data_IF_523754394692
#
_entry.id   IF_523754394692
#
_cell.length_a   1.000
_cell.length_b   1.000
_cell.length_c   1.000
_cell.angle_alpha   90.00
_cell.angle_beta   90.00
_cell.angle_gamma   90.00
#
_symmetry.space_group_name_H-M   'P 1'
#
loop_
_entity.id
_entity.type
_entity.pdbx_description
1 polymer ?
#
# COMPACT_ATOMS: atom_id res chain seq x y z
N UNK A 1 -11.39 2.89 -22.38
CA UNK A 1 -11.29 1.68 -21.91
C UNK A 1 -10.58 2.15 -20.60
N UNK A 2 -11.03 1.83 -19.24
CA UNK A 2 -10.87 2.23 -17.86
C UNK A 2 -9.20 1.58 -17.11
N UNK A 3 -8.33 1.90 -16.98
CA UNK A 3 -6.99 1.40 -16.78
C UNK A 3 -6.62 1.45 -14.99
N UNK A 4 -6.43 0.43 -14.51
CA UNK A 4 -6.37 0.16 -13.11
C UNK A 4 -5.16 0.06 -12.42
N UNK A 5 -4.54 0.72 -11.74
CA UNK A 5 -3.60 -0.40 -11.20
C UNK A 5 -3.53 -0.90 -10.48
N UNK A 6 -3.06 -2.39 -10.23
CA UNK A 6 -3.18 -3.59 -9.45
C UNK A 6 -2.18 -2.95 -8.11
N UNK A 7 -2.47 -2.99 -7.26
CA UNK A 7 -1.78 -2.56 -6.29
C UNK A 7 -0.69 -1.38 -6.14
N UNK A 8 -1.60 -0.29 -7.09
CA UNK A 8 -0.63 0.51 -7.72
C UNK A 8 -0.19 0.11 -8.87
N UNK A 9 1.19 0.36 -8.65
CA UNK A 9 2.74 0.30 -10.60
C UNK A 9 3.29 -0.84 -9.37
N UNK A 10 2.68 -2.05 -9.33
CA UNK A 10 3.36 -3.16 -8.39
C UNK A 10 4.28 -3.60 -9.80
N UNK A 11 4.22 -3.52 -10.88
CA UNK A 11 5.42 -4.16 -11.44
C UNK A 11 6.75 -3.32 -11.31
N UNK A 12 6.87 -2.23 -10.85
CA UNK A 12 8.01 -1.32 -10.49
C UNK A 12 7.90 -0.88 -9.94
N UNK A 13 7.40 -0.90 -8.63
CA UNK A 13 7.72 -0.37 -7.12
C UNK A 13 6.79 -1.49 -6.25
N UNK A 14 6.86 -1.33 -4.86
CA UNK A 14 6.26 -2.23 -3.85
C UNK A 14 5.17 -2.18 -4.04
N UNK A 15 4.38 -2.88 -3.97
CA UNK A 15 2.75 -2.81 -4.34
C UNK A 15 2.12 -2.99 -2.44
N UNK A 16 1.07 -1.71 -2.69
CA UNK A 16 0.64 -1.12 -1.99
C UNK A 16 0.72 -0.57 -1.06
N UNK A 17 1.96 0.29 -1.55
CA UNK A 17 2.69 1.35 -1.03
C UNK A 17 2.01 2.42 -1.58
N UNK A 18 1.88 3.91 -0.80
CA UNK A 18 2.13 5.20 -1.74
C UNK A 18 2.97 5.22 -2.70
N UNK A 19 4.11 5.28 -2.19
CA UNK A 19 5.04 5.55 -3.99
C UNK A 19 4.27 4.50 -4.72
N UNK A 20 3.71 3.14 -5.08
CA UNK A 20 3.25 2.69 -6.06
C UNK A 20 1.81 3.33 -6.78
N UNK A 21 1.00 3.75 -5.16
CA UNK A 21 0.12 4.76 -5.83
C UNK A 21 0.32 5.73 -6.48
N UNK A 22 1.41 6.78 -6.42
CA UNK A 22 2.10 7.89 -6.51
C UNK A 22 2.21 7.19 -8.44
N UNK A 23 3.02 6.48 -8.62
CA UNK A 23 3.54 6.08 -9.73
C UNK A 23 2.16 5.61 -10.69
N UNK A 24 1.23 5.57 -10.21
CA UNK A 24 0.36 4.29 -11.21
C UNK A 24 -0.81 6.06 -11.01
N UNK A 25 -1.19 6.83 -10.79
CA UNK A 25 -1.69 8.48 -11.00
C UNK A 25 -0.82 9.09 -11.96
N UNK A 26 0.66 9.11 -11.64
CA UNK A 26 1.67 9.58 -12.86
C UNK A 26 1.71 9.05 -14.04
N UNK A 27 1.47 7.50 -14.28
CA UNK A 27 1.14 7.08 -15.38
C UNK A 27 0.07 7.17 -16.23
N UNK A 28 -0.99 7.79 -15.82
CA UNK A 28 -2.20 7.65 -16.09
C UNK A 28 -3.11 7.07 -16.15
N UNK A 29 -2.79 6.09 -14.73
CA UNK A 29 -4.00 4.93 -14.09
C UNK A 29 -5.77 5.98 -13.95
N UNK A 30 -6.88 5.06 -14.64
CA UNK A 30 -7.83 5.97 -14.15
C UNK A 30 -8.72 5.50 -12.78
N UNK A 31 -8.07 4.40 -11.59
CA UNK A 31 -7.73 4.22 -10.54
C UNK A 31 -6.69 3.37 -10.19
N UNK A 32 -7.04 2.73 -8.60
CA UNK A 32 -6.23 1.79 -8.25
C UNK A 32 -7.11 0.74 -7.19
N UNK A 33 -6.68 -0.38 -7.87
CA UNK A 33 -7.13 -1.79 -6.94
C UNK A 33 -6.00 -2.07 -5.39
N UNK A 34 -6.97 -2.19 -5.09
CA UNK A 34 -5.87 -2.13 -3.75
C UNK A 34 -6.65 -3.29 -2.54
N UNK A 35 -6.03 -4.05 -1.42
CA UNK A 35 -6.27 -4.47 -0.04
C UNK A 35 -6.28 -4.18 0.48
N UNK A 36 -7.23 -4.07 1.58
CA UNK A 36 -7.08 -3.96 3.03
C UNK A 36 -7.12 -4.99 4.35
N UNK A 37 -6.59 -4.67 5.44
CA UNK A 37 -6.50 -5.36 6.86
C UNK A 37 -6.79 -4.47 7.53
N UNK A 38 -7.53 -5.53 8.99
CA UNK A 38 -7.30 -4.44 9.83
C UNK A 38 -6.45 -5.05 10.86
N UNK A 39 -5.74 -4.12 11.47
CA UNK A 39 -4.63 -3.88 12.61
C UNK A 39 -5.02 -4.60 14.09
N UNK A 40 -4.34 -5.08 14.66
CA UNK A 40 -4.49 -5.08 15.82
C UNK A 40 -5.78 -3.91 16.70
N UNK A 41 -5.32 -2.91 16.49
CA UNK A 41 -5.81 -1.76 16.96
C UNK A 41 -7.29 -1.15 16.38
N UNK A 42 -7.26 -2.23 15.32
CA UNK A 42 -8.94 -1.59 14.96
C UNK A 42 -8.51 -0.69 13.25
N UNK A 43 -7.18 -0.33 12.88
CA UNK A 43 -7.21 0.28 11.77
C UNK A 43 -7.02 -0.19 10.74
N UNK A 44 -7.55 0.47 9.37
CA UNK A 44 -7.26 -0.32 8.26
C UNK A 44 -6.33 0.04 7.68
N UNK A 45 -5.27 -0.93 7.16
CA UNK A 45 -4.03 -0.75 6.88
C UNK A 45 -3.99 -1.62 5.44
N UNK A 46 -3.11 -0.86 4.22
CA UNK A 46 -3.55 -1.64 2.99
C UNK A 46 -2.12 -2.11 2.51
N UNK A 47 -2.30 -3.93 2.64
CA UNK A 47 -1.57 -4.83 2.06
C UNK A 47 -2.56 -6.10 1.65
N UNK A 48 -1.99 -6.93 1.19
CA UNK A 48 -2.87 -8.06 0.39
C UNK A 48 -3.17 -9.16 0.78
N UNK A 49 -1.75 -9.42 2.22
CA UNK A 49 -1.85 -10.98 2.99
C UNK A 49 -2.32 -10.67 3.94
N UNK A 50 -2.63 -11.78 4.49
CA UNK A 50 -2.91 -11.74 5.82
C UNK A 50 -1.73 -11.19 6.85
N UNK A 51 -0.36 -11.94 6.16
CA UNK A 51 0.95 -12.30 6.69
C UNK A 51 1.72 -11.14 6.04
N UNK A 52 2.45 -10.62 7.26
CA UNK A 52 3.28 -9.38 6.48
C UNK A 52 4.65 -9.92 6.23
N UNK A 53 5.11 -11.27 5.96
CA UNK A 53 6.09 -11.95 5.06
C UNK A 53 6.71 -11.56 4.36
N UNK A 54 5.61 -11.75 3.31
CA UNK A 54 5.95 -11.71 1.71
C UNK A 54 6.42 -10.43 1.37
N UNK A 55 5.90 -9.37 2.06
CA UNK A 55 5.82 -7.67 1.17
C UNK A 55 6.58 -7.18 2.38
N UNK A 56 6.96 -7.26 4.17
CA UNK A 56 7.99 -6.72 4.83
C UNK A 56 9.02 -7.49 5.28
N UNK A 57 9.61 -6.18 5.87
CA UNK A 57 10.93 -6.90 6.77
C UNK A 57 10.53 -7.99 7.69
N UNK A 58 9.48 -8.18 8.54
CA UNK A 58 9.35 -9.06 9.24
C UNK A 58 8.16 -9.93 9.36
N UNK A 59 7.61 -10.81 9.99
CA UNK A 59 6.96 -11.98 10.18
C UNK A 59 5.69 -11.38 10.64
N UNK A 60 4.48 -12.18 10.75
CA UNK A 60 3.56 -12.55 11.46
C UNK A 60 2.30 -11.88 11.24
N UNK A 61 1.11 -12.11 11.65
CA UNK A 61 0.15 -12.04 10.94
C UNK A 61 -0.65 -10.35 11.30
N UNK A 62 -0.81 -9.49 10.14
CA UNK A 62 -0.98 -8.33 10.82
C UNK A 62 -1.99 -7.93 11.51
N UNK A 63 -3.30 -8.68 11.84
CA UNK A 63 -4.12 -8.69 12.96
C UNK A 63 -3.26 -8.91 14.25
N UNK A 64 -2.31 -9.06 13.95
CA UNK A 64 -1.19 -9.35 15.86
C UNK A 64 -0.86 -8.19 15.98
N UNK A 65 -0.27 -7.27 15.09
CA UNK A 65 0.52 -5.80 15.31
C UNK A 65 -0.28 -4.76 15.15
N UNK A 66 -0.53 -3.48 16.02
CA UNK A 66 -0.88 -2.33 16.02
C UNK A 66 -0.33 -1.45 14.91
N UNK A 67 -0.96 -0.65 14.87
CA UNK A 67 -0.99 0.48 13.42
C UNK A 67 0.84 0.72 13.74
N UNK A 68 1.27 1.40 14.76
CA UNK A 68 2.53 1.76 14.85
C UNK A 68 3.26 0.93 14.76
N UNK A 69 3.29 -0.69 15.19
CA UNK A 69 4.01 -1.55 14.84
C UNK A 69 4.50 -1.68 13.26
N UNK A 70 3.19 -2.14 12.93
CA UNK A 70 3.00 -1.88 11.46
C UNK A 70 3.78 -1.19 10.30
N UNK A 71 3.29 -0.19 10.89
CA UNK A 71 4.31 1.22 9.95
C UNK A 71 5.68 1.12 10.20
N UNK A 72 5.82 0.55 11.34
CA UNK A 72 7.94 0.36 12.09
C UNK A 72 8.58 -0.62 10.93
N UNK A 73 7.89 -1.23 10.09
CA UNK A 73 8.05 -2.08 9.32
C UNK A 73 8.53 -1.95 7.62
N UNK A 74 9.36 -2.25 6.68
CA UNK A 74 9.49 -1.69 5.51
C UNK A 74 8.62 -2.92 4.56
N UNK A 75 7.63 -2.21 4.45
CA UNK A 75 7.14 -3.09 3.30
C UNK A 75 7.43 -2.28 1.65
N UNK A 76 9.05 -2.52 1.35
CA UNK A 76 8.91 -2.97 0.11
C UNK A 76 9.53 -3.67 -0.96
N UNK A 77 9.39 -5.34 0.08
CA UNK A 77 9.06 -6.31 -1.10
C UNK A 77 10.04 -6.56 -1.48
N UNK A 78 10.10 -6.80 -2.99
CA UNK A 78 11.72 -7.50 -3.63
C UNK A 78 12.02 -6.09 -3.73
N UNK A 79 11.79 -4.85 -3.45
CA UNK A 79 12.37 -3.69 -3.98
C UNK A 79 13.28 -3.46 -2.72
N UNK A 80 13.50 -3.92 -1.54
CA UNK A 80 14.39 -3.41 -0.64
C UNK A 80 15.45 -2.38 -0.83
N UNK A 81 15.80 -1.07 -0.34
CA UNK A 81 17.40 -0.65 -1.01
C UNK A 81 16.96 0.11 -2.25
N UNK A 82 16.01 -0.19 -2.79
CA UNK A 82 15.72 0.30 -4.10
C UNK A 82 15.28 1.90 -4.31
N UNK A 83 14.07 1.75 -3.68
CA UNK A 83 13.15 3.37 -3.43
C UNK A 83 13.11 3.31 -1.63
N UNK A 84 14.46 3.51 -1.01
CA UNK A 84 14.19 3.52 0.43
C UNK A 84 12.92 2.79 1.25
N UNK A 85 12.70 3.79 2.53
CA UNK A 85 12.12 2.35 3.54
C UNK A 85 10.63 2.87 2.65
N UNK A 86 9.60 2.13 2.79
CA UNK A 86 8.54 2.32 2.11
C UNK A 86 7.61 1.74 3.74
N UNK A 87 6.76 2.48 4.34
CA UNK A 87 5.64 2.02 5.09
C UNK A 87 4.58 1.35 4.81
N UNK A 88 4.14 0.79 5.52
CA UNK A 88 2.72 0.05 5.45
C UNK A 88 1.28 1.27 5.38
N UNK A 89 0.95 1.94 4.73
CA UNK A 89 -0.18 2.78 4.36
C UNK A 89 -1.47 2.48 5.01
N UNK A 90 -2.29 3.20 5.98
CA UNK A 90 -3.52 3.63 5.72
C UNK A 90 -4.27 3.61 5.00
N UNK A 91 -5.60 3.04 5.16
CA UNK A 91 -6.39 3.65 3.69
C UNK A 91 -6.73 5.13 4.17
N UNK A 92 -6.85 6.26 5.27
CA UNK A 92 -6.92 7.13 5.53
C UNK A 92 -6.25 7.97 4.98
N UNK A 93 -4.47 7.50 4.66
CA UNK A 93 -3.67 7.58 4.26
C UNK A 93 -3.60 8.05 2.19
N UNK A 94 -4.24 7.45 2.12
CA UNK A 94 -4.81 7.13 0.61
C UNK A 94 -5.63 7.68 0.13
N UNK A 95 -6.57 8.09 0.64
CA UNK A 95 -8.01 8.55 0.19
C UNK A 95 -7.80 10.17 0.80
N UNK A 96 -6.37 10.30 1.59
CA UNK A 96 -5.94 12.45 1.89
C UNK A 96 -5.27 12.56 0.26
N UNK A 97 -5.03 11.36 0.38
CA UNK A 97 -3.89 11.25 -1.17
C UNK A 97 -4.69 11.60 -2.83
N UNK A 98 -5.44 10.49 -2.59
CA UNK A 98 -6.78 10.62 -4.34
C UNK A 98 -7.70 11.67 -4.47
N UNK A 99 -7.86 12.00 -2.80
CA UNK A 99 -9.01 13.40 -2.52
C UNK A 99 -8.95 14.48 -3.50
N UNK A 100 -7.58 15.07 -3.94
CA UNK A 100 -8.15 15.88 -4.85
C UNK A 100 -8.03 15.50 -6.12
N UNK A 101 -8.38 14.40 -6.69
CA UNK A 101 -7.92 13.97 -8.00
C UNK A 101 -9.29 14.03 -8.93
N UNK A 102 -9.86 14.77 -9.54
CA UNK A 102 -11.31 14.44 -10.25
C UNK A 102 -11.30 13.26 -10.88
N UNK A 103 -12.61 12.56 -10.55
CA UNK A 103 -12.90 11.74 -11.35
C UNK A 103 -12.58 9.89 -11.33
N UNK A 104 -11.00 10.11 -9.63
CA UNK A 104 -10.34 8.69 -9.41
C UNK A 104 -11.03 8.31 -9.10
N UNK A 105 -10.96 6.48 -9.61
CA UNK A 105 -11.54 5.59 -8.91
C UNK A 105 -10.87 4.66 -8.16
N UNK A 106 -11.04 3.91 -7.15
CA UNK A 106 -10.52 3.12 -6.22
C UNK A 106 -11.35 2.13 -6.58
#
# INVERSE_FOLDING_TARGET
MLNFGHRGFSGKYPENTMLAFKKAVEAGADGIELDVHFSKDGELVIIHDEKIDRTCDSTGFVRDYTLAELQSFDASAGFKGVYGVNRIPTLREYFEFVKPIDGFMT
#
